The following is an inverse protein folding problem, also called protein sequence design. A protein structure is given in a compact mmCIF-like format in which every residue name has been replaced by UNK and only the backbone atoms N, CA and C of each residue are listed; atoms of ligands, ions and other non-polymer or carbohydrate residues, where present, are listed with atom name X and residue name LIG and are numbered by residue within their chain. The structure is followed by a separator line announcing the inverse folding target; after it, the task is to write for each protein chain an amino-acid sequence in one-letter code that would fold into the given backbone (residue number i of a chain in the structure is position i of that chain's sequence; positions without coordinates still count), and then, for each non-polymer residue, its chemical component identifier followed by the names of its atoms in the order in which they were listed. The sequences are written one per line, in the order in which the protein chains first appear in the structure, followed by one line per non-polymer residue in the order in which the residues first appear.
data_IF_929131672850
#
_entry.id   IF_929131672850
#
_cell.length_a   1.000
_cell.length_b   1.000
_cell.length_c   1.000
_cell.angle_alpha   90.00
_cell.angle_beta   90.00
_cell.angle_gamma   90.00
#
_symmetry.space_group_name_H-M   'P 1'
#
loop_
_entity.id
_entity.type
_entity.pdbx_description
1 polymer ?
#
# COMPACT_ATOMS: atom_id res chain seq x y z
N UNK A 1 -20.89 -37.28 -42.71
CA UNK A 1 -20.07 -38.65 -42.03
C UNK A 1 -19.35 -38.24 -41.25
N UNK A 2 -19.74 -38.39 -40.04
CA UNK A 2 -19.48 -39.37 -39.19
C UNK A 2 -17.98 -38.96 -37.85
N UNK A 3 -18.34 -39.00 -37.00
CA UNK A 3 -17.35 -38.97 -35.88
C UNK A 3 -16.82 -40.46 -35.33
N UNK A 4 -15.61 -40.33 -34.44
CA UNK A 4 -15.55 -41.20 -33.18
C UNK A 4 -14.41 -42.15 -33.52
N UNK A 5 -13.59 -41.68 -32.80
CA UNK A 5 -12.69 -43.02 -32.00
C UNK A 5 -11.19 -42.77 -31.93
N UNK A 6 -10.62 -42.23 -30.90
CA UNK A 6 -10.13 -42.66 -29.84
C UNK A 6 -9.55 -42.73 -28.67
N UNK A 7 -10.05 -43.28 -28.06
CA UNK A 7 -9.96 -43.17 -26.32
C UNK A 7 -9.22 -44.11 -26.34
N UNK A 8 -7.74 -44.49 -25.60
CA UNK A 8 -7.47 -45.72 -24.55
C UNK A 8 -6.01 -45.71 -24.75
N UNK A 9 -5.11 -45.38 -23.50
CA UNK A 9 -4.45 -45.73 -22.63
C UNK A 9 -3.78 -44.88 -21.69
N UNK A 10 -4.63 -45.27 -20.70
CA UNK A 10 -4.01 -45.54 -19.10
C UNK A 10 -3.24 -46.65 -18.99
N UNK A 11 -1.78 -46.35 -18.68
CA UNK A 11 -0.95 -47.50 -17.80
C UNK A 11 -0.54 -46.53 -16.75
N UNK A 12 -0.68 -46.62 -15.27
CA UNK A 12 0.36 -46.75 -14.00
C UNK A 12 1.81 -46.55 -14.03
N UNK A 13 2.39 -45.59 -13.16
CA UNK A 13 3.70 -46.10 -12.76
C UNK A 13 3.07 -45.65 -11.22
N UNK A 14 3.93 -46.76 -10.55
CA UNK A 14 3.44 -47.04 -9.37
C UNK A 14 4.12 -46.10 -8.43
N UNK A 15 4.26 -45.63 -7.08
CA UNK A 15 5.03 -45.14 -5.90
C UNK A 15 5.84 -45.76 -5.48
N UNK A 16 7.05 -45.35 -5.55
CA UNK A 16 8.20 -46.55 -4.74
C UNK A 16 8.58 -44.76 -3.76
N UNK A 17 8.31 -45.18 -2.72
CA UNK A 17 9.23 -44.41 -1.59
C UNK A 17 10.53 -44.24 -1.38
N UNK A 18 11.29 -43.47 -1.28
CA UNK A 18 12.52 -43.06 -0.33
C UNK A 18 12.80 -42.15 0.29
N UNK A 19 13.18 -42.98 1.53
CA UNK A 19 12.95 -41.73 3.16
C UNK A 19 14.70 -41.81 2.87
N UNK A 20 14.88 -40.51 2.77
CA UNK A 20 15.96 -40.33 2.95
C UNK A 20 16.06 -39.28 4.67
N UNK A 21 17.08 -40.38 5.06
CA UNK A 21 17.60 -39.24 6.45
C UNK A 21 18.68 -38.07 6.53
N UNK A 22 18.27 -37.10 6.46
CA UNK A 22 19.22 -35.55 6.74
C UNK A 22 20.00 -35.77 7.81
N UNK A 23 21.13 -36.05 8.29
CA UNK A 23 21.95 -35.83 9.62
C UNK A 23 21.76 -34.54 9.85
N UNK A 24 21.01 -33.87 11.02
CA UNK A 24 21.34 -32.86 11.56
C UNK A 24 22.84 -33.02 12.33
N UNK A 25 23.87 -32.05 11.77
CA UNK A 25 24.90 -32.02 12.52
C UNK A 25 24.63 -30.58 13.49
N UNK A 26 25.05 -31.25 14.95
CA UNK A 26 25.07 -29.81 15.71
C UNK A 26 26.66 -29.37 15.94
N UNK A 27 27.26 -28.01 15.28
CA UNK A 27 28.36 -27.38 15.61
C UNK A 27 28.08 -26.94 16.87
N UNK A 28 28.56 -27.15 17.99
CA UNK A 28 28.84 -26.27 19.07
C UNK A 28 30.26 -25.01 19.16
N UNK A 29 29.08 -23.95 19.18
CA UNK A 29 31.02 -22.85 19.54
C UNK A 29 30.71 -22.18 21.01
N UNK A 30 31.77 -22.16 21.51
CA UNK A 30 32.25 -21.77 22.77
C UNK A 30 31.85 -20.48 23.31
N UNK A 31 31.49 -20.53 24.47
CA UNK A 31 31.34 -19.22 25.31
C UNK A 31 32.25 -18.43 25.87
N UNK A 32 32.85 -17.27 25.29
CA UNK A 32 34.15 -16.88 26.33
C UNK A 32 33.57 -16.20 27.20
N UNK A 33 33.73 -16.63 28.16
CA UNK A 33 33.48 -15.64 29.62
C UNK A 33 34.32 -14.61 29.78
N UNK A 34 33.99 -13.39 29.91
CA UNK A 34 35.02 -12.39 30.60
C UNK A 34 35.23 -12.08 32.11
N UNK A 35 35.59 -12.55 33.26
CA UNK A 35 35.25 -11.98 34.21
C UNK A 35 35.97 -10.79 34.33
N UNK A 36 34.83 -9.65 34.90
CA UNK A 36 35.60 -8.41 35.41
C UNK A 36 35.79 -8.43 36.62
N UNK A 37 37.01 -8.01 37.48
CA UNK A 37 37.61 -8.06 38.13
C UNK A 37 37.26 -6.76 39.21
N UNK A 38 36.35 -6.75 40.18
CA UNK A 38 35.92 -6.21 41.12
C UNK A 38 36.81 -5.26 41.99
N UNK A 39 37.68 -4.66 42.55
CA UNK A 39 38.33 -4.32 43.75
C UNK A 39 37.63 -3.89 44.86
N UNK A 40 37.15 -4.35 45.53
CA UNK A 40 36.56 -3.85 46.81
C UNK A 40 37.43 -2.88 48.08
N UNK A 41 36.86 -1.49 47.99
CA UNK A 41 37.39 -0.94 49.00
C UNK A 41 36.83 -0.73 50.02
N UNK A 42 36.90 -1.37 51.06
CA UNK A 42 36.03 -1.53 52.72
C UNK A 42 36.52 -0.04 53.27
N UNK A 43 35.95 0.71 53.66
CA UNK A 43 35.43 1.75 54.04
C UNK A 43 34.84 1.18 55.57
N UNK A 44 35.05 1.35 56.67
CA UNK A 44 33.99 1.14 58.32
C UNK A 44 33.55 2.61 58.49
N UNK A 45 32.30 2.64 58.29
CA UNK A 45 31.78 4.08 58.93
C UNK A 45 31.32 3.90 60.85
N UNK A 46 31.75 4.53 61.56
CA UNK A 46 31.63 4.78 63.14
C UNK A 46 30.02 4.93 63.25
N UNK A 47 29.40 4.32 63.93
CA UNK A 47 28.45 4.39 64.31
C UNK A 47 28.13 5.45 65.71
N UNK A 48 27.50 6.05 65.37
CA UNK A 48 26.68 7.64 66.68
C UNK A 48 25.01 6.60 66.20
N UNK A 49 24.83 6.30 67.47
CA UNK A 49 22.99 5.92 67.68
C UNK A 49 22.68 7.19 68.06
N UNK A 50 21.56 7.32 67.48
CA UNK A 50 20.55 8.70 67.78
C UNK A 50 19.57 7.67 67.67
N UNK A 51 18.71 7.65 68.61
CA UNK A 51 16.88 6.87 69.03
C UNK A 51 16.31 8.26 67.74
N UNK A 52 15.32 7.54 66.93
CA UNK A 52 14.25 8.27 66.55
C UNK A 52 13.18 7.15 66.77
N UNK A 53 12.25 7.94 67.34
CA UNK A 53 10.56 7.13 67.41
C UNK A 53 10.06 7.05 66.50
N UNK A 54 9.58 6.16 66.52
CA UNK A 54 8.56 5.22 65.03
C UNK A 54 7.70 6.49 65.21
N UNK A 55 7.13 6.89 63.94
CA UNK A 55 5.97 7.09 63.03
C UNK A 55 5.66 6.37 62.09
N UNK A 56 5.23 5.41 62.29
CA UNK A 56 4.31 4.41 61.30
C UNK A 56 3.26 5.36 60.48
N UNK A 57 3.92 5.79 59.29
CA UNK A 57 2.96 5.91 58.59
C UNK A 57 2.93 5.16 56.96
N UNK A 58 2.06 4.90 57.36
CA UNK A 58 1.74 3.63 55.65
C UNK A 58 1.42 4.25 54.58
N UNK A 59 2.45 4.56 53.69
CA UNK A 59 2.57 4.67 52.53
C UNK A 59 1.97 3.96 51.73
N UNK A 60 0.95 3.40 51.43
CA UNK A 60 0.44 3.21 50.55
C UNK A 60 0.70 3.49 49.35
N UNK A 61 1.66 3.10 48.57
CA UNK A 61 2.03 3.24 47.13
C UNK A 61 0.67 2.83 46.43
N UNK A 62 -0.65 3.73 46.20
CA UNK A 62 -1.94 3.74 45.25
C UNK A 62 -0.94 3.14 43.91
N UNK A 63 -0.26 2.34 43.48
CA UNK A 63 -0.85 1.55 42.12
C UNK A 63 -1.75 1.81 41.58
N UNK A 64 -2.12 3.10 41.06
CA UNK A 64 -3.63 3.07 40.30
C UNK A 64 -3.63 1.42 39.48
N UNK A 65 -4.90 0.59 39.11
CA UNK A 65 -5.38 0.00 38.39
C UNK A 65 -4.99 0.20 36.83
N UNK A 66 -4.54 -0.64 36.30
CA UNK A 66 -4.61 -0.54 34.69
C UNK A 66 -5.58 -0.02 34.12
N UNK A 67 -6.80 -0.55 34.44
CA UNK A 67 -8.63 -0.18 34.14
C UNK A 67 -8.48 1.47 34.82
N UNK A 68 -8.06 2.19 35.61
CA UNK A 68 -7.94 3.74 35.81
C UNK A 68 -7.07 4.71 35.28
N UNK A 69 -6.77 4.04 34.32
CA UNK A 69 -6.08 4.90 33.02
C UNK A 69 -7.17 5.06 32.13
N UNK A 70 -6.99 6.93 31.19
CA UNK A 70 -7.49 6.68 30.19
C UNK A 70 -7.16 6.31 29.34
N UNK A 71 -7.93 5.76 27.79
CA UNK A 71 -7.92 4.80 26.86
C UNK A 71 -6.37 5.87 26.47
N UNK A 72 -5.96 7.08 25.89
CA UNK A 72 -4.90 7.53 25.68
C UNK A 72 -3.43 7.32 26.59
N UNK A 73 -3.86 7.39 27.49
CA UNK A 73 -3.04 6.66 28.67
C UNK A 73 -2.32 5.45 28.74
N UNK A 74 -3.14 4.50 28.66
CA UNK A 74 -3.17 3.16 28.22
C UNK A 74 -2.13 2.93 26.93
N UNK A 75 -2.72 3.35 25.79
CA UNK A 75 -2.13 3.38 24.79
C UNK A 75 -0.70 3.81 24.64
N UNK A 76 -0.30 5.16 25.58
CA UNK A 76 0.94 5.57 25.50
C UNK A 76 1.70 5.10 26.21
N UNK A 77 1.15 4.06 27.20
CA UNK A 77 2.17 2.69 28.25
C UNK A 77 2.39 1.80 27.09
N UNK A 78 1.55 1.28 26.28
CA UNK A 78 1.86 0.19 25.64
C UNK A 78 2.66 0.55 24.45
N UNK A 79 2.89 1.35 23.58
CA UNK A 79 3.95 2.09 22.84
C UNK A 79 5.10 2.25 23.25
N UNK A 80 5.15 2.61 24.47
CA UNK A 80 6.23 2.81 25.49
C UNK A 80 6.81 1.28 25.70
N UNK A 81 6.04 0.36 25.82
CA UNK A 81 6.46 -1.07 26.44
C UNK A 81 6.14 -2.29 25.56
N UNK A 82 5.78 -2.11 24.46
CA UNK A 82 5.26 -2.80 23.21
C UNK A 82 5.31 -2.58 21.61
N UNK A 83 5.29 -3.91 20.45
CA UNK A 83 5.83 -3.52 19.60
C UNK A 83 4.24 -2.91 18.87
N UNK A 84 4.10 -2.40 18.06
CA UNK A 84 2.66 -1.62 17.47
C UNK A 84 2.02 -2.88 16.92
N UNK A 85 2.46 -3.66 16.60
CA UNK A 85 1.90 -4.94 15.85
C UNK A 85 0.72 -5.50 16.10
N UNK A 86 1.33 -5.37 17.85
CA UNK A 86 0.04 -5.84 18.63
C UNK A 86 -0.92 -4.96 19.11
N UNK A 87 -1.08 -3.95 18.53
CA UNK A 87 -1.82 -2.99 19.21
C UNK A 87 -3.26 -3.05 19.11
N UNK A 88 -3.84 -3.89 17.98
CA UNK A 88 -5.17 -4.04 17.54
C UNK A 88 -5.88 -5.10 18.28
N UNK A 89 -5.04 -5.76 19.17
CA UNK A 89 -5.46 -7.34 19.64
C UNK A 89 -5.51 -6.19 21.28
N UNK A 90 -5.12 -5.33 21.62
CA UNK A 90 -4.58 -4.87 22.90
C UNK A 90 -6.35 -4.56 23.20
N UNK A 91 -6.93 -4.66 24.63
CA UNK A 91 -8.09 -4.84 25.55
C UNK A 91 -8.79 -3.42 25.30
N UNK A 92 -7.60 -2.50 25.10
CA UNK A 92 -7.96 -1.24 25.57
C UNK A 92 -8.58 -0.52 23.72
N UNK A 93 -8.32 -1.69 22.90
CA UNK A 93 -8.05 -0.90 21.61
C UNK A 93 -9.67 -0.66 20.37
N UNK A 94 -10.76 -1.37 21.56
CA UNK A 94 -11.92 -1.39 21.04
C UNK A 94 -12.38 -0.51 22.09
N UNK A 95 -12.10 0.23 23.14
CA UNK A 95 -12.55 1.51 23.25
C UNK A 95 -12.99 2.57 22.89
N UNK A 96 -14.26 3.02 22.74
CA UNK A 96 -14.59 4.28 21.76
C UNK A 96 -14.06 5.65 22.37
N UNK A 97 -14.08 6.19 21.47
CA UNK A 97 -13.28 7.39 21.24
C UNK A 97 -13.97 8.92 20.93
N UNK A 98 -13.86 9.57 21.78
CA UNK A 98 -13.77 10.73 20.95
C UNK A 98 -13.16 11.96 20.11
N UNK A 99 -14.11 12.39 19.03
CA UNK A 99 -12.64 13.04 17.98
C UNK A 99 -11.38 13.43 18.41
N UNK A 100 -11.34 14.59 19.42
CA UNK A 100 -10.20 14.63 19.96
C UNK A 100 -9.19 13.67 20.95
N UNK A 101 -10.04 12.53 20.97
CA UNK A 101 -8.79 11.47 21.34
C UNK A 101 -8.43 10.37 20.23
N UNK A 102 -9.44 10.15 19.33
CA UNK A 102 -9.14 9.95 18.26
C UNK A 102 -7.87 10.71 17.44
N UNK A 103 -7.76 12.03 17.17
CA UNK A 103 -6.81 12.73 16.36
C UNK A 103 -5.63 12.63 17.50
N UNK A 104 -5.97 12.29 18.81
CA UNK A 104 -4.33 12.31 19.68
C UNK A 104 -3.90 10.84 19.70
N UNK A 105 -4.77 9.77 19.26
CA UNK A 105 -4.17 8.44 19.07
C UNK A 105 -3.44 8.28 17.62
N UNK A 106 -4.20 9.10 16.28
CA UNK A 106 -3.29 9.01 15.43
C UNK A 106 -2.19 9.78 15.44
N UNK A 107 -1.77 11.04 16.18
CA UNK A 107 -0.61 11.31 16.44
C UNK A 107 0.28 10.10 17.09
N UNK A 108 -0.04 9.33 18.07
CA UNK A 108 0.99 8.73 18.76
C UNK A 108 1.10 7.48 18.26
N UNK A 109 0.07 6.94 17.12
CA UNK A 109 0.67 5.64 16.65
C UNK A 109 1.14 6.09 15.57
N UNK A 110 1.26 6.84 14.88
CA UNK A 110 1.99 7.35 13.46
C UNK A 110 3.19 7.77 13.92
N UNK A 111 3.49 8.34 15.34
CA UNK A 111 4.53 8.86 15.60
C UNK A 111 5.74 7.03 16.07
N UNK A 112 4.87 6.53 16.82
CA UNK A 112 5.57 4.90 16.95
C UNK A 112 6.20 4.31 15.54
N UNK A 113 4.86 4.03 14.58
CA UNK A 113 4.96 3.66 13.16
C UNK A 113 6.49 4.05 12.48
N UNK A 114 6.47 5.58 12.68
CA UNK A 114 7.58 5.92 11.87
C UNK A 114 8.94 5.89 12.67
N UNK A 115 9.00 5.74 13.78
CA UNK A 115 10.36 4.96 14.62
C UNK A 115 10.46 3.58 14.15
N UNK A 116 9.22 2.96 14.35
CA UNK A 116 9.66 1.46 14.29
C UNK A 116 10.07 1.27 12.61
N UNK A 117 9.91 1.40 11.85
CA UNK A 117 10.41 2.09 10.36
C UNK A 117 11.52 2.84 10.08
N UNK A 118 12.03 3.46 10.52
CA UNK A 118 13.45 3.56 10.69
C UNK A 118 14.03 2.40 11.27
N UNK A 119 14.00 2.83 12.27
CA UNK A 119 14.68 1.53 13.32
C UNK A 119 14.34 -0.31 11.89
N UNK A 120 13.86 -0.77 11.54
CA UNK A 120 14.03 -1.64 11.21
C UNK A 120 14.08 -1.85 9.27
N UNK A 121 13.97 -0.74 8.96
CA UNK A 121 14.27 -0.28 7.70
C UNK A 121 15.28 0.45 6.81
N UNK A 122 15.89 1.40 8.14
CA UNK A 122 17.07 2.54 7.44
C UNK A 122 18.26 1.75 6.64
N UNK A 123 18.77 0.15 7.02
CA UNK A 123 19.62 -0.46 6.20
C UNK A 123 18.74 -0.70 5.02
N UNK A 124 17.69 -1.45 4.20
CA UNK A 124 16.97 -1.36 3.49
C UNK A 124 17.25 0.16 2.51
N UNK A 125 16.62 0.98 3.13
CA UNK A 125 16.34 2.21 2.65
C UNK A 125 17.72 2.70 1.84
N UNK A 126 19.16 2.30 2.88
CA UNK A 126 20.33 3.08 2.77
C UNK A 126 20.85 2.07 1.74
N UNK A 127 20.79 1.11 1.56
CA UNK A 127 21.04 -0.17 -0.03
C UNK A 127 20.39 -0.03 -0.22
N UNK A 128 19.57 0.72 -0.35
CA UNK A 128 18.61 0.87 -1.74
C UNK A 128 18.28 -0.23 -2.62
N UNK A 129 17.83 -1.60 -1.47
CA UNK A 129 17.15 -2.87 -2.36
C UNK A 129 15.94 -3.30 -1.07
N UNK A 130 14.96 -3.46 -1.61
CA UNK A 130 13.73 -4.34 -1.09
C UNK A 130 13.86 -5.81 -0.98
N UNK A 131 14.19 -6.12 -0.30
CA UNK A 131 13.95 -7.41 -0.26
C UNK A 131 12.20 -8.17 0.45
N UNK A 132 12.01 -8.95 -0.31
CA UNK A 132 10.84 -9.17 -0.08
C UNK A 132 10.22 -10.89 -0.33
N UNK A 133 9.77 -11.71 0.60
CA UNK A 133 9.03 -13.06 -0.09
C UNK A 133 10.37 -13.77 -1.10
N UNK A 134 11.38 -13.93 -1.08
CA UNK A 134 12.48 -14.33 -1.92
C UNK A 134 12.62 -13.33 -3.30
N UNK A 135 12.21 -12.12 -3.41
CA UNK A 135 12.61 -11.32 -4.67
C UNK A 135 13.26 -10.16 -4.16
N UNK A 136 14.03 -9.75 -4.99
CA UNK A 136 15.01 -8.89 -4.87
C UNK A 136 14.48 -7.79 -5.50
N UNK A 137 14.47 -6.40 -5.23
CA UNK A 137 14.32 -5.22 -6.07
C UNK A 137 15.21 -4.22 -5.52
N UNK A 138 16.04 -4.02 -6.71
CA UNK A 138 17.31 -2.61 -5.95
C UNK A 138 16.34 -1.54 -6.72
N UNK A 139 16.46 -0.34 -6.28
CA UNK A 139 16.41 0.84 -7.28
C UNK A 139 17.46 2.29 -6.72
N UNK A 140 17.15 2.94 -7.44
CA UNK A 140 18.49 4.04 -7.24
C UNK A 140 17.22 5.42 -7.37
N UNK A 141 17.25 6.57 -6.86
CA UNK A 141 16.90 8.01 -6.91
C UNK A 141 17.44 9.00 -6.80
N UNK A 142 17.23 9.87 -7.45
CA UNK A 142 17.35 11.45 -7.36
C UNK A 142 16.42 12.51 -6.59
N UNK A 143 16.60 13.27 -5.44
CA UNK A 143 15.96 14.69 -5.23
C UNK A 143 16.14 16.12 -5.83
N UNK A 144 15.03 16.28 -6.15
CA UNK A 144 14.82 17.26 -7.11
C UNK A 144 14.34 18.58 -6.55
N UNK A 145 14.60 19.70 -6.69
CA UNK A 145 14.33 20.85 -5.81
C UNK A 145 14.00 21.11 -4.64
N UNK A 146 13.32 22.49 -4.19
CA UNK A 146 13.04 22.67 -2.60
C UNK A 146 12.35 21.76 -2.08
N UNK A 147 12.20 21.06 -1.01
CA UNK A 147 11.16 20.42 -0.11
C UNK A 147 9.86 21.66 0.08
N UNK A 148 8.69 20.66 -0.57
CA UNK A 148 7.63 21.80 -0.05
C UNK A 148 7.14 21.76 1.52
N UNK A 149 6.79 22.49 2.04
CA UNK A 149 5.82 22.30 3.33
C UNK A 149 4.84 21.32 3.95
N UNK A 150 4.37 20.69 2.74
CA UNK A 150 3.71 19.45 2.95
C UNK A 150 4.40 18.10 3.00
N UNK A 151 5.94 17.95 2.67
CA UNK A 151 6.37 17.11 1.49
C UNK A 151 6.80 16.76 0.65
N UNK A 152 7.76 16.15 -0.26
CA UNK A 152 8.32 15.73 -1.54
C UNK A 152 7.13 14.87 -2.22
N UNK A 153 6.70 15.25 -3.89
CA UNK A 153 6.45 14.41 -4.52
C UNK A 153 7.32 13.33 -4.98
N UNK A 154 6.48 11.99 -4.96
CA UNK A 154 7.63 11.00 -5.28
C UNK A 154 7.15 10.76 -6.58
N UNK A 155 7.95 9.88 -7.63
CA UNK A 155 8.06 9.49 -8.74
C UNK A 155 8.02 8.29 -8.81
N UNK A 156 7.59 7.06 -9.09
CA UNK A 156 7.92 5.85 -9.40
C UNK A 156 7.74 5.18 -10.87
N UNK A 157 9.10 5.31 -11.15
CA UNK A 157 9.53 5.46 -12.73
C UNK A 157 10.61 3.98 -13.21
N UNK A 158 9.50 2.99 -14.23
CA UNK A 158 9.60 1.49 -14.01
C UNK A 158 10.43 1.62 -15.84
N UNK A 159 10.99 0.79 -15.76
CA UNK A 159 12.24 0.82 -17.00
C UNK A 159 11.49 -0.29 -17.48
N UNK A 160 12.04 0.03 -19.16
CA UNK A 160 11.58 -1.04 -19.73
C UNK A 160 12.22 -2.34 -20.16
N UNK A 161 12.21 -3.20 -21.02
CA UNK A 161 12.74 -4.24 -21.30
C UNK A 161 11.79 -5.89 -21.00
N UNK A 162 12.35 -6.34 -19.93
CA UNK A 162 11.24 -7.70 -20.08
C UNK A 162 11.62 -8.55 -21.03
N UNK A 163 11.38 -10.33 -20.90
CA UNK A 163 11.78 -11.31 -21.38
C UNK A 163 12.82 -11.46 -22.81
N UNK A 164 14.09 -10.58 -21.78
CA UNK A 164 15.15 -10.45 -22.33
C UNK A 164 16.61 -10.48 -21.06
N UNK A 165 17.47 -10.77 -22.03
CA UNK A 165 18.87 -10.95 -20.38
C UNK A 165 18.76 -9.83 -19.46
N UNK A 166 19.34 -10.37 -18.71
CA UNK A 166 19.77 -9.56 -17.50
C UNK A 166 20.21 -8.41 -17.42
N UNK A 167 21.30 -8.34 -18.28
CA UNK A 167 22.14 -7.64 -18.77
C UNK A 167 21.49 -6.44 -19.62
N UNK A 168 20.49 -7.00 -20.53
CA UNK A 168 19.55 -5.75 -20.98
C UNK A 168 18.85 -5.02 -20.36
N UNK A 169 18.38 -5.66 -19.49
CA UNK A 169 16.86 -5.10 -18.00
C UNK A 169 18.08 -4.13 -17.56
N UNK A 170 19.20 -4.30 -17.14
CA UNK A 170 20.19 -3.71 -15.95
C UNK A 170 20.34 -2.51 -16.89
N UNK A 171 20.58 -2.36 -18.33
CA UNK A 171 20.83 -1.29 -19.15
C UNK A 171 19.89 -0.22 -19.06
N UNK A 172 18.59 -1.11 -19.21
CA UNK A 172 17.27 -0.24 -19.15
C UNK A 172 16.57 0.34 -17.74
N UNK A 173 17.00 -0.30 -16.67
CA UNK A 173 17.29 0.49 -15.56
C UNK A 173 17.99 1.59 -15.54
N UNK A 174 19.16 1.41 -15.39
CA UNK A 174 20.13 2.90 -15.55
C UNK A 174 19.68 3.65 -16.23
N UNK A 175 18.92 3.15 -17.59
CA UNK A 175 18.73 4.72 -18.52
C UNK A 175 17.67 5.22 -17.79
N UNK A 176 16.59 4.45 -17.01
CA UNK A 176 15.15 4.66 -16.39
C UNK A 176 15.83 6.05 -15.05
N UNK A 177 17.26 5.22 -14.27
CA UNK A 177 17.24 6.40 -13.84
C UNK A 177 17.60 7.72 -13.94
N UNK A 178 17.60 8.36 -14.98
CA UNK A 178 18.18 9.55 -15.38
C UNK A 178 17.18 9.92 -16.67
N UNK A 179 16.10 9.43 -17.02
CA UNK A 179 15.15 9.25 -18.03
C UNK A 179 15.03 10.86 -18.19
N UNK A 180 13.83 11.32 -17.07
CA UNK A 180 13.03 12.09 -16.76
C UNK A 180 13.91 12.95 -15.44
N UNK A 181 13.19 14.09 -15.35
CA UNK A 181 13.73 15.24 -14.50
C UNK A 181 12.19 15.93 -14.22
N UNK A 182 11.76 15.66 -13.11
CA UNK A 182 10.39 16.94 -12.43
C UNK A 182 11.42 17.84 -11.32
N UNK A 183 10.70 18.93 -11.69
CA UNK A 183 10.60 20.57 -11.11
C UNK A 183 10.84 19.80 -9.22
N UNK A 184 10.32 19.06 -8.77
CA UNK A 184 10.77 19.00 -7.18
C UNK A 184 10.09 17.46 -7.19
N UNK A 185 10.91 17.01 -5.91
CA UNK A 185 10.35 15.40 -5.62
C UNK A 185 11.29 14.36 -5.69
N UNK A 186 10.98 13.43 -5.05
CA UNK A 186 12.26 12.12 -5.05
C UNK A 186 11.84 11.11 -6.63
N UNK A 187 12.27 11.42 -7.91
CA UNK A 187 12.48 10.44 -8.73
C UNK A 187 12.82 9.53 -8.34
N UNK A 188 12.34 8.08 -8.32
CA UNK A 188 12.76 6.93 -8.20
C UNK A 188 12.51 6.06 -9.36
N UNK A 189 13.80 4.99 -9.64
CA UNK A 189 13.79 4.09 -10.74
C UNK A 189 13.88 2.74 -9.81
N UNK A 190 13.39 1.95 -9.88
CA UNK A 190 13.17 0.40 -9.42
C UNK A 190 14.01 -0.23 -10.64
N UNK A 191 14.60 -1.40 -10.14
CA UNK A 191 14.96 -2.24 -10.77
C UNK A 191 14.06 -3.77 -10.67
N UNK A 192 12.92 -4.04 -12.03
CA UNK A 192 12.27 -5.29 -11.73
C UNK A 192 12.68 -6.52 -10.87
N UNK A 193 11.86 -7.07 -9.72
CA UNK A 193 12.45 -8.40 -9.56
C UNK A 193 13.19 -9.65 -10.58
N UNK A 194 12.33 -9.68 -11.47
CA UNK A 194 12.51 -10.90 -12.35
C UNK A 194 13.04 -9.78 -13.92
N UNK A 195 13.17 -10.95 -14.67
CA UNK A 195 13.64 -10.42 -16.13
C UNK A 195 12.70 -11.14 -16.92
N UNK A 196 11.09 -11.23 -16.89
CA UNK A 196 10.08 -11.89 -17.53
C UNK A 196 9.16 -10.75 -17.79
N UNK A 197 8.97 -11.21 -19.02
CA UNK A 197 8.08 -10.47 -20.16
C UNK A 197 6.98 -9.52 -19.32
N UNK A 198 6.27 -10.29 -18.10
CA UNK A 198 5.62 -9.70 -17.70
C UNK A 198 6.07 -8.68 -16.14
N UNK A 199 7.46 -8.76 -15.48
CA UNK A 199 7.96 -8.80 -15.10
C UNK A 199 7.55 -7.07 -13.64
N UNK A 200 6.76 -6.13 -14.45
CA UNK A 200 6.27 -5.39 -13.80
C UNK A 200 4.61 -5.51 -13.27
N UNK A 201 4.20 -6.28 -13.88
CA UNK A 201 2.65 -6.90 -13.22
C UNK A 201 2.38 -8.20 -12.70
N UNK A 202 3.33 -8.72 -12.25
CA UNK A 202 3.04 -10.10 -10.93
C UNK A 202 3.00 -9.83 -9.46
N UNK A 203 2.20 -10.43 -8.92
CA UNK A 203 1.49 -10.37 -8.00
C UNK A 203 2.59 -9.56 -6.54
N UNK A 204 4.02 -9.98 -6.63
CA UNK A 204 5.20 -9.57 -5.73
C UNK A 204 5.21 -8.20 -5.99
N UNK A 205 4.78 -7.42 -7.07
CA UNK A 205 5.36 -6.01 -7.45
C UNK A 205 4.19 -4.94 -6.49
N UNK A 206 3.35 -5.34 -5.87
CA UNK A 206 1.89 -4.40 -5.60
C UNK A 206 2.83 -4.13 -3.68
N UNK A 207 2.83 -5.29 -3.14
CA UNK A 207 4.07 -4.89 -1.85
C UNK A 207 5.34 -4.61 -2.05
N UNK A 208 5.78 -4.81 -2.83
CA UNK A 208 6.98 -4.26 -2.97
C UNK A 208 6.75 -2.44 -3.02
N UNK A 209 5.83 -2.41 -4.38
CA UNK A 209 5.44 -0.72 -4.53
C UNK A 209 5.19 -0.13 -2.84
N UNK A 210 3.89 -0.86 -2.41
CA UNK A 210 3.44 -0.22 -1.32
C UNK A 210 4.68 0.10 -0.31
N UNK A 211 5.76 -1.23 0.13
CA UNK A 211 7.02 -1.14 1.27
C UNK A 211 7.57 0.12 0.39
N UNK A 212 8.46 0.41 -0.87
CA UNK A 212 8.81 1.72 -1.24
C UNK A 212 8.25 3.30 -0.76
N UNK A 213 6.45 3.06 -0.91
CA UNK A 213 6.17 3.90 -0.56
C UNK A 213 5.94 4.67 0.86
N UNK A 214 5.71 3.61 1.34
CA UNK A 214 5.92 3.80 2.94
C UNK A 214 7.09 3.94 3.46
N UNK A 215 8.49 3.56 2.50
CA UNK A 215 9.64 3.67 3.37
C UNK A 215 9.83 5.34 2.78
N UNK A 216 9.33 5.86 1.27
CA UNK A 216 9.67 7.33 0.90
C UNK A 216 9.02 7.83 2.24
N UNK A 217 7.83 8.09 2.41
CA UNK A 217 7.07 8.75 3.11
C UNK A 217 7.97 8.88 4.30
N UNK A 218 8.69 7.77 4.82
CA UNK A 218 9.17 7.86 5.96
C UNK A 218 10.73 8.81 6.14
N UNK A 219 11.36 8.24 5.29
CA UNK A 219 13.05 8.74 4.55
C UNK A 219 13.24 9.79 4.52
N UNK A 220 12.34 10.32 3.07
CA UNK A 220 12.59 11.59 2.36
C UNK A 220 11.35 12.34 2.54
N UNK A 221 10.56 12.67 3.68
CA UNK A 221 9.19 13.47 3.90
C UNK A 221 8.47 13.48 2.51
N UNK A 222 8.15 11.94 1.63
CA UNK A 222 7.15 12.31 0.83
C UNK A 222 5.65 12.49 0.96
N UNK A 223 5.20 13.68 0.89
CA UNK A 223 3.71 13.58 0.93
C UNK A 223 2.57 12.11 0.40
N UNK A 224 1.82 11.13 1.34
CA UNK A 224 1.15 10.19 0.59
C UNK A 224 0.23 10.58 -0.43
N UNK A 225 0.01 12.06 0.07
CA UNK A 225 -0.94 12.28 -1.31
C UNK A 225 -0.40 12.76 -2.76
N UNK A 226 0.89 13.11 -2.91
CA UNK A 226 1.59 13.47 -4.11
C UNK A 226 2.62 12.45 -4.67
N UNK A 227 1.98 10.86 -5.02
CA UNK A 227 2.94 10.01 -5.44
C UNK A 227 2.07 9.64 -6.59
N UNK A 228 3.44 9.69 -8.08
CA UNK A 228 3.15 9.04 -9.03
C UNK A 228 4.05 8.00 -9.36
N UNK A 229 3.05 7.14 -10.49
CA UNK A 229 3.91 6.22 -11.03
C UNK A 229 3.97 6.12 -13.00
N UNK A 230 4.97 6.17 -13.16
CA UNK A 230 5.11 6.11 -14.89
C UNK A 230 6.07 5.15 -15.57
N UNK A 231 6.15 5.11 -16.32
CA UNK A 231 6.96 4.03 -17.26
C UNK A 231 7.49 3.52 -18.89
N UNK A 232 7.98 3.18 -19.40
CA UNK A 232 8.27 3.32 -20.35
C UNK A 232 8.03 1.77 -20.98
N UNK A 233 7.86 1.49 -22.23
CA UNK A 233 7.67 -0.01 -22.98
C UNK A 233 7.16 -0.67 -22.10
N UNK A 234 8.29 -1.66 -21.65
CA UNK A 234 7.68 -2.78 -20.11
C UNK A 234 6.97 -2.08 -19.04
N UNK A 235 8.01 -0.91 -18.60
CA UNK A 235 7.41 -0.22 -17.90
C UNK A 235 5.94 0.76 -17.73
N UNK A 236 5.56 0.86 -19.05
CA UNK A 236 4.38 1.15 -19.59
C UNK A 236 3.34 0.30 -19.81
N UNK A 237 3.68 -1.01 -19.83
CA UNK A 237 2.96 -2.20 -19.34
C UNK A 237 2.42 -2.52 -17.86
N UNK A 238 3.34 -2.17 -16.97
CA UNK A 238 3.22 -1.70 -15.92
C UNK A 238 2.19 -0.85 -15.35
N UNK A 239 2.50 0.37 -15.88
CA UNK A 239 1.35 1.39 -14.97
C UNK A 239 -0.33 1.20 -16.30
N UNK A 240 -0.10 0.25 -16.69
CA UNK A 240 -1.35 -0.16 -17.19
C UNK A 240 -1.93 -1.00 -16.42
N UNK A 241 -1.46 -1.94 -16.07
CA UNK A 241 -1.28 -2.79 -14.81
C UNK A 241 -1.70 -2.14 -13.43
N UNK A 242 -0.78 -1.73 -13.03
CA UNK A 242 -0.98 -0.99 -11.79
C UNK A 242 -1.82 0.32 -11.21
N UNK A 243 -1.54 1.14 -12.19
CA UNK A 243 -2.66 2.24 -12.18
C UNK A 243 -3.85 1.87 -11.94
N UNK A 244 -4.68 1.05 -12.33
CA UNK A 244 -6.06 0.82 -12.12
C UNK A 244 -6.19 0.15 -10.55
N UNK A 245 -5.16 -0.74 -10.23
CA UNK A 245 -5.57 -1.74 -9.53
C UNK A 245 -4.85 -1.13 -7.89
N UNK A 246 -4.15 0.16 -7.86
CA UNK A 246 -3.23 0.90 -7.26
C UNK A 246 -3.62 2.25 -7.11
N UNK A 247 -4.89 2.56 -7.49
CA UNK A 247 -5.16 4.17 -7.58
C UNK A 247 -5.72 4.91 -6.26
N UNK A 248 -6.06 4.08 -4.78
CA UNK A 248 -6.28 4.63 -3.84
C UNK A 248 -4.25 4.90 -3.31
N UNK A 249 -3.81 4.37 -4.08
CA UNK A 249 -2.34 4.78 -3.35
C UNK A 249 -1.57 6.43 -4.28
N UNK A 250 -2.37 6.87 -5.44
CA UNK A 250 -1.80 7.43 -6.08
C UNK A 250 -2.36 8.43 -6.63
N UNK A 251 -1.79 9.94 -7.35
CA UNK A 251 -2.25 11.08 -7.41
C UNK A 251 -2.67 10.80 -8.98
N UNK A 252 -1.56 10.52 -9.84
CA UNK A 252 -1.39 10.34 -11.12
C UNK A 252 -0.72 9.51 -11.72
N UNK A 253 -0.92 8.56 -12.85
CA UNK A 253 -0.20 7.69 -13.54
C UNK A 253 0.23 7.89 -15.00
N UNK A 254 1.30 8.19 -15.49
CA UNK A 254 2.26 7.70 -16.91
C UNK A 254 2.29 6.81 -17.76
N UNK A 255 1.71 6.60 -18.44
CA UNK A 255 1.69 5.32 -19.57
C UNK A 255 2.56 5.87 -20.96
N UNK A 256 3.86 5.59 -21.15
CA UNK A 256 5.01 5.63 -22.43
C UNK A 256 4.70 4.33 -22.87
N UNK A 257 4.55 3.97 -24.30
CA UNK A 257 4.42 3.39 -25.15
C UNK A 257 4.69 1.50 -24.27
N UNK A 258 3.83 1.53 -23.50
CA UNK A 258 3.21 -0.18 -23.40
C UNK A 258 2.16 -0.61 -24.06
N UNK A 259 1.75 -1.85 -23.38
CA UNK A 259 0.94 -2.70 -23.83
C UNK A 259 -0.18 -3.48 -22.78
N UNK A 260 -1.35 -2.96 -22.67
CA UNK A 260 -2.38 -2.97 -21.82
C UNK A 260 -1.85 -4.18 -20.99
N UNK A 261 -2.12 -5.38 -21.59
CA UNK A 261 -2.10 -7.19 -21.29
C UNK A 261 -3.34 -7.32 -20.74
N UNK A 262 -4.31 -7.36 -20.95
CA UNK A 262 -5.78 -7.50 -20.44
C UNK A 262 -6.28 -6.27 -19.19
N UNK A 263 -5.73 -5.48 -18.89
CA UNK A 263 -5.78 -4.64 -17.88
C UNK A 263 -7.15 -3.57 -18.27
N UNK A 264 -7.94 -3.31 -16.94
CA UNK A 264 -8.99 -2.30 -17.27
C UNK A 264 -8.90 -1.47 -17.13
N UNK A 265 -9.30 -0.06 -17.70
CA UNK A 265 -9.17 1.43 -17.23
C UNK A 265 -10.21 1.73 -15.97
N UNK A 266 -11.40 1.15 -15.60
CA UNK A 266 -12.33 1.66 -14.95
C UNK A 266 -12.12 1.87 -13.66
N UNK A 267 -10.81 1.15 -12.91
CA UNK A 267 -10.24 1.48 -11.46
C UNK A 267 -9.93 2.65 -11.09
N UNK A 268 -9.65 3.75 -12.73
CA UNK A 268 -8.60 4.55 -12.41
C UNK A 268 -9.59 6.05 -12.23
N UNK A 269 -10.88 5.79 -12.09
CA UNK A 269 -11.65 6.98 -12.00
C UNK A 269 -11.12 8.45 -10.80
N UNK A 270 -10.21 8.12 -10.19
CA UNK A 270 -9.89 8.93 -9.03
C UNK A 270 -8.52 9.00 -9.22
N UNK A 271 -8.01 8.91 -9.98
CA UNK A 271 -6.52 9.48 -10.55
C UNK A 271 -6.35 10.20 -11.86
N UNK A 272 -5.52 11.31 -11.81
CA UNK A 272 -5.26 11.20 -13.36
C UNK A 272 -4.42 10.42 -13.77
N UNK A 273 -5.16 10.04 -15.45
CA UNK A 273 -3.96 9.08 -16.17
C UNK A 273 -3.29 9.80 -17.36
N UNK A 274 -2.40 9.74 -17.84
CA UNK A 274 -1.89 10.05 -19.26
C UNK A 274 -1.32 9.08 -20.06
N UNK A 275 -1.54 8.78 -21.43
CA UNK A 275 -0.62 8.18 -22.16
C UNK A 275 0.13 8.51 -23.08
N UNK A 276 1.20 8.19 -23.42
CA UNK A 276 1.79 8.58 -24.39
C UNK A 276 2.56 7.69 -25.54
N UNK A 277 2.08 7.44 -26.84
CA UNK A 277 2.35 6.72 -27.73
C UNK A 277 2.70 6.51 -28.76
N UNK A 278 4.10 6.68 -29.09
CA UNK A 278 4.53 7.05 -31.07
C UNK A 278 3.21 5.92 -32.15
N UNK A 279 3.02 7.37 -32.91
CA UNK A 279 1.77 6.41 -33.76
C UNK A 279 2.57 5.39 -35.11
N UNK A 280 3.84 5.54 -34.77
CA UNK A 280 4.30 4.25 -36.02
C UNK A 280 4.70 2.70 -34.96
N UNK A 281 4.31 3.06 -33.41
CA UNK A 281 4.74 2.01 -32.66
C UNK A 281 3.84 0.53 -33.02
N UNK A 282 4.10 -0.04 -34.29
CA UNK A 282 3.19 -1.17 -34.77
C UNK A 282 3.50 -2.19 -33.93
N UNK A 283 4.69 -2.38 -33.00
CA UNK A 283 4.83 -3.76 -32.62
C UNK A 283 3.81 -4.17 -31.48
N UNK A 284 3.47 -5.52 -31.40
CA UNK A 284 1.74 -5.60 -30.21
C UNK A 284 1.01 -4.60 -30.67
N UNK A 285 0.62 -3.83 -31.82
CA UNK A 285 -0.39 -3.28 -31.90
C UNK A 285 -0.46 -2.48 -31.30
N UNK A 286 0.68 -1.82 -30.52
CA UNK A 286 0.58 -0.47 -29.56
C UNK A 286 -0.11 0.52 -29.48
N UNK A 287 0.18 0.69 -30.82
CA UNK A 287 -0.48 2.70 -31.77
C UNK A 287 -1.63 2.27 -31.48
N UNK A 288 -2.52 1.27 -32.10
CA UNK A 288 -3.89 1.10 -32.62
C UNK A 288 -4.55 0.67 -30.79
N UNK A 289 -3.95 -0.03 -30.36
CA UNK A 289 -4.56 -0.49 -29.02
C UNK A 289 -4.25 1.15 -27.96
N UNK A 290 -3.64 1.80 -28.38
CA UNK A 290 -3.67 2.69 -27.57
C UNK A 290 -4.60 3.89 -27.98
N UNK A 291 -4.89 4.21 -29.49
CA UNK A 291 -6.22 4.80 -30.02
C UNK A 291 -7.42 4.40 -29.21
N UNK A 292 -7.93 2.88 -29.07
CA UNK A 292 -8.75 1.93 -28.54
C UNK A 292 -8.94 2.63 -27.03
N UNK A 293 -7.78 2.69 -26.08
CA UNK A 293 -7.66 3.17 -24.57
C UNK A 293 -8.13 4.71 -25.03
N UNK A 294 -7.75 5.74 -25.32
CA UNK A 294 -7.90 7.07 -25.85
C UNK A 294 -9.83 6.99 -26.07
N UNK A 295 -10.39 6.12 -26.86
CA UNK A 295 -11.79 6.36 -27.10
C UNK A 295 -12.08 5.57 -25.52
N UNK A 296 -12.29 4.53 -24.76
CA UNK A 296 -12.55 4.43 -23.96
C UNK A 296 -12.37 5.10 -22.62
N UNK A 297 -11.18 5.82 -22.49
CA UNK A 297 -11.19 6.56 -21.04
C UNK A 297 -12.27 8.02 -21.36
N UNK A 298 -12.63 8.23 -22.87
CA UNK A 298 -12.96 9.80 -23.48
C UNK A 298 -14.68 9.15 -22.84
N UNK A 299 -14.78 7.67 -22.96
CA UNK A 299 -16.52 7.25 -22.61
C UNK A 299 -16.77 6.80 -21.56
N UNK A 300 -15.27 6.71 -20.63
CA UNK A 300 -15.67 6.54 -19.48
C UNK A 300 -16.11 7.86 -18.64
N UNK A 301 -15.31 8.98 -18.98
CA UNK A 301 -15.34 10.90 -18.72
C UNK A 301 -16.32 11.20 -19.02
N UNK A 302 -17.26 11.07 -20.59
CA UNK A 302 -18.39 11.10 -20.86
C UNK A 302 -19.82 10.83 -19.42
N UNK A 303 -19.49 9.10 -19.62
CA UNK A 303 -20.22 8.54 -18.54
C UNK A 303 -20.24 8.96 -16.86
N UNK A 304 -19.10 9.41 -16.12
CA UNK A 304 -19.01 9.83 -14.95
C UNK A 304 -17.57 11.10 -15.39
N UNK A 305 -18.11 12.39 -15.61
CA UNK A 305 -18.05 13.45 -15.56
C UNK A 305 -16.89 14.15 -14.81
N UNK A 306 -17.49 13.90 -13.31
CA UNK A 306 -16.06 13.95 -11.97
C UNK A 306 -14.95 12.88 -11.92
N UNK A 307 -15.00 11.81 -12.56
CA UNK A 307 -13.95 10.97 -12.66
C UNK A 307 -13.45 10.94 -13.90
N UNK A 308 -12.21 10.03 -14.27
CA UNK A 308 -11.50 9.68 -14.98
C UNK A 308 -10.93 10.98 -15.96
N UNK A 309 -9.93 11.46 -15.00
CA UNK A 309 -9.71 12.55 -15.42
C UNK A 309 -8.18 12.21 -16.39
N UNK A 310 -8.12 12.43 -17.90
CA UNK A 310 -7.00 11.90 -18.32
C UNK A 310 -6.48 12.54 -19.98
N UNK A 311 -5.41 12.27 -20.51
CA UNK A 311 -4.69 12.80 -21.26
C UNK A 311 -4.04 12.04 -22.41
N UNK A 312 -4.20 12.13 -23.21
CA UNK A 312 -4.07 10.81 -24.24
C UNK A 312 -3.48 11.52 -25.72
N UNK A 313 -1.79 11.77 -26.13
CA UNK A 313 -1.39 12.01 -26.85
C UNK A 313 -0.30 11.01 -27.70
N UNK A 314 -1.29 11.09 -28.77
CA UNK A 314 -0.29 9.95 -30.22
C UNK A 314 0.48 10.80 -30.73
N UNK A 315 2.15 10.49 -30.48
CA UNK A 315 3.12 11.59 -31.44
C UNK A 315 3.23 10.38 -32.39
N UNK A 316 2.60 10.94 -33.22
CA UNK A 316 2.07 10.80 -34.71
C UNK A 316 3.23 10.18 -35.47
N UNK A 317 4.81 10.99 -35.79
CA UNK A 317 5.94 10.82 -36.08
C UNK A 317 6.77 9.98 -35.39
N UNK A 318 6.71 9.35 -34.39
CA UNK A 318 7.41 8.55 -33.70
C UNK A 318 7.33 7.38 -33.66
N UNK A 319 8.36 6.54 -33.74
CA UNK A 319 8.18 5.10 -33.38
C UNK A 319 7.97 4.50 -31.93
N UNK A 320 8.83 3.17 -31.03
CA UNK A 320 8.99 3.16 -29.81
C UNK A 320 8.93 3.79 -29.27
N UNK A 321 10.77 4.47 -29.58
CA UNK A 321 10.96 5.57 -28.93
C UNK A 321 10.47 7.69 -29.44
N UNK A 322 10.08 7.79 -28.05
CA UNK A 322 9.63 9.04 -28.38
C UNK A 322 10.08 10.48 -28.29
N UNK A 323 11.91 10.20 -27.81
CA UNK A 323 13.05 11.36 -28.15
C UNK A 323 12.57 12.14 -27.10
N UNK A 324 11.86 11.63 -25.91
CA UNK A 324 11.59 12.61 -24.31
C UNK A 324 10.34 13.51 -25.06
N UNK A 325 9.32 13.57 -25.99
CA UNK A 325 8.33 14.41 -26.16
C UNK A 325 7.04 13.84 -25.65
N UNK A 326 7.41 12.99 -24.35
CA UNK A 326 6.58 12.71 -23.54
C UNK A 326 6.91 12.55 -22.50
N UNK A 327 7.76 13.63 -22.00
CA UNK A 327 8.64 13.92 -20.97
C UNK A 327 7.29 15.13 -20.28
N UNK A 328 6.15 15.51 -21.18
CA UNK A 328 5.38 16.59 -20.76
C UNK A 328 4.67 15.93 -19.49
N UNK A 329 4.50 14.46 -19.82
CA UNK A 329 3.77 13.60 -18.66
C UNK A 329 4.20 13.99 -17.14
N UNK A 330 5.26 14.51 -16.92
CA UNK A 330 5.93 15.09 -15.23
C UNK A 330 5.09 15.87 -14.91
N UNK A 331 5.56 17.26 -15.51
CA UNK A 331 4.65 18.46 -14.77
C UNK A 331 3.26 17.76 -15.06
N UNK A 332 2.50 17.47 -15.86
CA UNK A 332 1.58 16.91 -15.82
C UNK A 332 0.72 16.27 -14.96
N UNK A 333 1.32 14.73 -14.56
CA UNK A 333 1.43 14.41 -13.08
C UNK A 333 1.30 15.06 -12.34
N UNK A 334 2.20 16.27 -11.80
CA UNK A 334 2.07 17.07 -10.77
C UNK A 334 0.90 18.18 -10.05
N UNK A 335 0.07 18.15 -11.13
CA UNK A 335 -1.39 19.06 -10.78
C UNK A 335 -1.86 18.45 -10.29
N UNK A 336 -2.02 16.89 -10.14
CA UNK A 336 -2.82 15.90 -9.32
C UNK A 336 -2.34 15.74 -8.02
N UNK A 337 -3.23 15.46 -6.98
CA UNK A 337 -3.46 15.59 -5.71
C UNK A 337 -4.17 14.14 -5.20
N UNK A 338 -3.70 13.29 -4.61
CA UNK A 338 -4.96 12.32 -4.23
C UNK A 338 -5.74 12.71 -3.16
N UNK A 339 -7.01 12.00 -3.41
CA UNK A 339 -7.95 11.85 -2.43
C UNK A 339 -8.08 10.97 -2.01
N UNK A 340 -7.48 10.56 -0.72
CA UNK A 340 -7.96 9.51 0.10
C UNK A 340 -9.01 9.13 0.75
N UNK A 341 -10.27 9.76 -0.16
CA UNK A 341 -11.60 9.40 0.90
C UNK A 341 -12.61 10.37 -0.44
N UNK A 342 -12.27 9.37 -1.30
CA UNK A 342 -13.54 10.38 -2.39
C UNK A 342 -14.74 9.62 -2.37
N UNK A 343 -15.93 10.27 -2.69
CA UNK A 343 -17.26 10.35 -2.74
C UNK A 343 -17.48 9.18 -3.21
N UNK A 344 -16.99 8.65 -4.35
CA UNK A 344 -17.26 7.75 -5.62
C UNK A 344 -15.84 6.73 -5.52
N UNK A 345 -16.48 4.97 -5.32
CA UNK A 345 -15.51 4.08 -5.61
C UNK A 345 -15.66 3.34 -6.60
N UNK A 346 -15.08 3.37 -7.14
CA UNK A 346 -15.04 2.09 -8.42
C UNK A 346 -13.64 1.34 -8.28
N UNK A 347 -14.21 0.26 -7.74
CA UNK A 347 -13.05 -1.26 -7.66
C UNK A 347 -13.13 -2.03 -8.32
N UNK A 348 -12.22 -3.12 -9.69
CA UNK A 348 -12.55 -3.56 -10.14
C UNK A 348 -11.35 -4.73 -10.08
N UNK A 349 -11.65 -6.12 -10.10
CA UNK A 349 -10.32 -7.12 -9.64
C UNK A 349 -10.46 -7.25 -10.92
N UNK A 350 -9.17 -7.44 -11.38
CA UNK A 350 -8.06 -8.34 -12.78
C UNK A 350 -6.67 -8.55 -12.27
N UNK A 351 -6.45 -9.50 -12.63
CA UNK A 351 -4.80 -10.08 -12.75
C UNK A 351 -4.75 -10.11 -11.15
N UNK A 352 -3.77 -9.39 -10.60
CA UNK A 352 -3.05 -9.57 -9.25
C UNK A 352 -4.91 -9.21 -8.40
N UNK A 353 -5.15 -9.54 -7.31
CA UNK A 353 -5.95 -9.37 -6.45
C UNK A 353 -6.16 -8.46 -5.01
N UNK A 354 -6.87 -7.64 -4.61
CA UNK A 354 -6.52 -7.29 -3.47
C UNK A 354 -7.72 -6.96 -2.58
N UNK A 355 -7.13 -7.03 -1.13
CA UNK A 355 -8.53 -6.79 -0.10
C UNK A 355 -9.17 -5.73 -0.22
N UNK A 356 -9.14 -4.89 -0.67
CA UNK A 356 -9.56 -3.32 -0.14
C UNK A 356 -8.91 -2.45 -1.52
N UNK A 357 -9.35 -0.88 -1.54
CA UNK A 357 -9.85 0.18 -2.28
C UNK A 357 -10.19 1.33 -2.05
N UNK A 358 -9.49 2.07 -1.45
CA UNK A 358 -10.02 3.50 -0.61
C UNK A 358 -10.60 2.70 0.48
N UNK A 359 -12.09 3.34 0.91
CA UNK A 359 -12.82 3.11 1.97
C UNK A 359 -13.81 1.81 1.78
N UNK A 360 -13.17 1.04 0.69
CA UNK A 360 -13.92 -0.24 0.44
C UNK A 360 -13.15 -1.15 1.06
N UNK A 361 -13.42 -2.44 2.07
CA UNK A 361 -12.37 -3.72 1.51
C UNK A 361 -13.33 -4.87 1.83
N UNK A 362 -12.32 -6.01 1.76
CA UNK A 362 -13.32 -7.24 1.26
C UNK A 362 -12.64 -8.32 2.56
N UNK A 363 -13.18 -8.89 2.98
CA UNK A 363 -12.49 -10.41 3.65
C UNK A 363 -12.57 -11.96 2.76
N UNK A 364 -13.09 -11.44 1.47
CA UNK A 364 -13.50 -12.69 1.00
C UNK A 364 -12.21 -13.69 0.19
N UNK A 365 -12.28 -14.44 1.07
CA UNK A 365 -11.29 -15.50 0.54
C UNK A 365 -10.92 -15.98 -1.08
N UNK A 366 -12.56 -15.68 -1.16
CA UNK A 366 -13.09 -16.55 -2.43
C UNK A 366 -13.24 -15.42 -3.56
N UNK A 367 -12.82 -14.38 -3.44
CA UNK A 367 -13.43 -12.99 -4.32
C UNK A 367 -12.39 -13.37 -5.99
N UNK A 368 -13.14 -13.55 -6.92
CA UNK A 368 -12.87 -13.89 -8.48
C UNK A 368 -12.33 -12.42 -9.44
N UNK A 369 -11.44 -12.59 -10.20
CA UNK A 369 -11.08 -11.66 -11.62
C UNK A 369 -12.24 -11.55 -11.59
N UNK A 370 -12.29 -9.92 -12.14
CA UNK A 370 -14.01 -9.35 -12.64
C UNK A 370 -15.35 -9.62 -11.26
N UNK A 371 -14.61 -9.63 -10.42
CA UNK A 371 -15.66 -8.39 -9.39
C UNK A 371 -15.46 -7.12 -9.13
N UNK A 372 -16.43 -6.82 -9.08
CA UNK A 372 -16.69 -4.67 -9.10
C UNK A 372 -17.69 -4.64 -7.93
N UNK A 373 -17.19 -3.89 -7.74
CA UNK A 373 -17.43 -3.02 -6.54
C UNK A 373 -17.61 -0.88 -6.90
N UNK A 374 -19.16 -0.83 -7.33
CA UNK A 374 -19.25 0.82 -6.77
C UNK A 374 -19.73 0.81 -5.47
N UNK A 375 -19.50 1.91 -5.13
CA UNK A 375 -19.94 2.39 -3.43
C UNK A 375 -19.63 4.05 -4.08
N UNK A 376 -20.65 4.79 -3.67
CA UNK A 376 -20.71 6.42 -3.75
C UNK A 376 -21.54 6.75 -1.91
N UNK A 377 -20.50 7.83 -1.93
CA UNK A 377 -20.80 8.54 -0.57
C UNK A 377 -21.73 9.69 -0.32
N UNK A 378 -22.60 9.79 -0.08
CA UNK A 378 -23.32 11.40 -0.03
C UNK A 378 -23.88 11.51 1.67
N UNK A 379 -23.08 12.98 2.05
CA UNK A 379 -23.27 12.87 3.51
C UNK A 379 -23.20 11.88 4.20
N UNK A 380 -24.05 11.66 5.27
CA UNK A 380 -24.24 10.46 6.25
C UNK A 380 -24.26 9.07 5.77
N UNK A 381 -24.87 9.30 4.17
CA UNK A 381 -25.21 8.16 3.50
C UNK A 381 -24.32 7.21 2.33
N UNK A 382 -23.92 6.09 2.56
CA UNK A 382 -23.24 4.97 1.18
C UNK A 382 -24.44 4.35 0.78
N UNK A 383 -24.25 4.06 -0.60
CA UNK A 383 -25.07 3.86 -1.45
C UNK A 383 -24.01 2.77 -2.21
N UNK A 384 -24.23 1.66 -2.15
CA UNK A 384 -23.53 0.41 -3.19
C UNK A 384 -24.69 0.42 -4.20
N UNK A 385 -23.93 0.38 -4.99
CA UNK A 385 -24.56 0.35 -6.43
C UNK A 385 -24.18 -1.20 -6.80
N UNK A 386 -22.95 -1.72 -7.01
CA UNK A 386 -22.45 -2.80 -7.84
C UNK A 386 -21.23 -3.58 -6.34
N UNK A 387 -21.51 -4.84 -6.49
CA UNK A 387 -20.89 -5.58 -5.15
C UNK A 387 -20.91 -6.91 -5.88
N UNK A 388 -20.97 -7.13 -6.94
CA UNK A 388 -20.89 -8.50 -7.73
C UNK A 388 -20.15 -9.33 -7.73
N UNK A 389 -20.28 -10.97 -7.25
CA UNK A 389 -19.29 -11.95 -6.45
C UNK A 389 -19.10 -11.88 -5.12
N UNK A 390 -19.75 -10.70 -4.34
CA UNK A 390 -19.49 -11.03 -3.05
C UNK A 390 -20.42 -11.24 -1.88
N UNK A 391 -19.94 -11.84 -0.75
CA UNK A 391 -21.14 -12.14 0.27
C UNK A 391 -21.07 -10.95 0.97
N UNK A 392 -19.94 -10.28 1.60
CA UNK A 392 -19.92 -9.42 2.41
C UNK A 392 -18.92 -8.29 1.94
N UNK A 393 -19.03 -6.89 2.40
CA UNK A 393 -18.25 -6.06 2.06
C UNK A 393 -18.16 -5.07 3.57
N UNK A 394 -16.76 -4.34 3.64
CA UNK A 394 -16.53 -3.36 4.78
C UNK A 394 -16.20 -2.44 4.27
N UNK A 395 -16.68 -1.29 5.15
CA UNK A 395 -16.93 0.08 4.95
C UNK A 395 -16.39 0.66 6.06
N UNK A 396 -15.20 1.44 5.90
CA UNK A 396 -14.18 2.03 6.46
C UNK A 396 -14.83 3.74 6.68
N UNK A 397 -14.58 3.82 7.74
CA UNK A 397 -15.01 5.39 7.91
C UNK A 397 -14.17 6.12 8.65
N UNK A 398 -14.27 7.48 8.72
CA UNK A 398 -13.69 8.55 9.67
C UNK A 398 -14.09 9.97 9.30
N UNK A 399 -14.22 10.87 10.18
CA UNK A 399 -14.62 12.24 10.10
C UNK A 399 -14.42 13.66 9.94
N UNK A 400 -13.73 12.94 8.22
CA UNK A 400 -13.34 13.19 7.18
C UNK A 400 -14.63 12.89 5.82
N UNK A 401 -14.67 11.83 6.08
CA UNK A 401 -15.54 11.32 5.22
C UNK A 401 -17.22 11.58 5.62
N UNK A 402 -17.43 11.50 6.89
CA UNK A 402 -19.13 11.40 7.51
C UNK A 402 -18.74 11.92 8.78
N UNK A 403 -19.85 12.75 9.37
CA UNK A 403 -19.90 12.73 10.98
C UNK A 403 -20.31 11.76 11.85
N UNK A 404 -19.03 10.90 12.11
CA UNK A 404 -19.09 10.14 12.90
C UNK A 404 -20.26 9.85 14.30
N UNK A 405 -20.22 11.17 14.69
CA UNK A 405 -21.51 11.56 16.16
C UNK A 405 -22.98 11.18 15.26
N UNK A 406 -22.94 11.17 14.20
CA UNK A 406 -24.91 11.06 13.64
C UNK A 406 -24.26 9.28 13.15
N UNK A 407 -25.78 9.21 13.04
CA UNK A 407 -26.19 7.84 12.05
C UNK A 407 -25.49 8.00 10.84
N UNK A 408 -24.82 6.57 10.49
CA UNK A 408 -24.51 6.14 8.51
C UNK A 408 -25.64 5.65 8.81
N UNK A 409 -26.13 5.75 7.10
CA UNK A 409 -27.45 4.68 6.28
C UNK A 409 -26.36 4.16 5.56
N UNK A 410 -26.16 2.39 5.18
CA UNK A 410 -25.66 1.98 4.39
C UNK A 410 -26.59 1.28 3.62
N UNK A 411 -26.98 1.50 2.22
CA UNK A 411 -28.20 0.68 1.17
C UNK A 411 -27.07 -0.18 -0.19
N UNK A 412 -28.13 -0.66 -0.02
CA UNK A 412 -27.73 -1.49 -1.55
C UNK A 412 -29.36 -1.52 -2.60
N UNK A 413 -29.63 -0.87 -3.44
CA UNK A 413 -30.93 -0.74 -4.11
C UNK A 413 -31.90 -0.06 -3.02
N UNK A 414 -32.90 -0.60 -2.76
CA UNK A 414 -33.80 -0.30 -1.89
C UNK A 414 -33.66 -1.08 -0.45
N UNK A 415 -32.70 -1.36 -0.19
CA UNK A 415 -32.59 -2.52 1.00
C UNK A 415 -31.29 -1.35 1.74
N UNK A 416 -31.79 -1.49 3.06
CA UNK A 416 -30.43 -1.12 4.45
C UNK A 416 -30.19 -2.10 4.51
N UNK A 417 -29.06 -1.96 4.39
CA UNK A 417 -27.81 -2.63 4.97
C UNK A 417 -27.30 -2.82 6.43
N UNK A 418 -27.56 -1.76 6.88
CA UNK A 418 -26.74 -0.60 7.68
C UNK A 418 -27.53 0.72 8.29
N UNK A 419 -27.99 0.78 9.78
CA UNK A 419 -28.19 2.13 9.97
C UNK A 419 -28.12 2.02 11.51
N UNK A 420 -27.13 3.02 11.73
CA UNK A 420 -26.60 3.16 13.30
C UNK A 420 -25.46 4.23 14.05
N UNK A 421 -24.89 4.71 14.00
CA UNK A 421 -23.87 5.53 15.01
C UNK A 421 -22.61 4.05 14.78
N UNK A 422 -21.57 5.17 14.93
CA UNK A 422 -20.21 3.77 14.41
C UNK A 422 -19.23 4.93 15.52
N UNK A 423 -18.33 3.97 16.38
CA UNK A 423 -17.67 4.25 17.37
C UNK A 423 -16.24 4.46 16.68
N UNK A 424 -15.49 5.60 16.88
CA UNK A 424 -14.10 5.71 16.59
C UNK A 424 -13.43 4.55 17.72
N UNK A 425 -12.09 4.32 16.91
CA UNK A 425 -11.80 3.25 17.98
C UNK A 425 -10.06 3.14 17.28
N UNK A 426 -9.21 2.57 18.66
CA UNK A 426 -8.02 2.49 18.12
C UNK A 426 -7.58 1.08 17.25
N UNK A 427 -8.40 0.37 17.23
CA UNK A 427 -7.88 -0.89 16.58
C UNK A 427 -8.07 -0.78 15.00
N UNK A 428 -9.59 -0.31 14.61
CA UNK A 428 -9.28 0.25 12.93
C UNK A 428 -8.16 1.03 12.68
N UNK A 429 -7.98 2.15 13.17
CA UNK A 429 -6.72 2.90 13.49
C UNK A 429 -5.29 2.23 12.91
N UNK A 430 -4.96 1.23 14.05
CA UNK A 430 -3.92 0.59 14.08
C UNK A 430 -3.99 -0.03 13.13
N UNK A 431 -4.70 -1.03 12.50
CA UNK A 431 -5.08 -1.51 11.33
C UNK A 431 -5.06 -1.33 10.62
N UNK A 432 -5.62 -0.24 10.08
CA UNK A 432 -5.37 0.59 8.78
C UNK A 432 -4.01 1.10 8.27
N UNK A 433 -3.53 1.81 9.16
CA UNK A 433 -2.24 2.56 9.15
C UNK A 433 -1.18 1.37 8.86
N UNK A 434 -1.35 -0.15 9.95
CA UNK A 434 0.00 -1.18 9.59
C UNK A 434 -0.08 -1.41 8.45
N UNK A 435 -1.02 -1.50 8.11
CA UNK A 435 -1.67 -2.16 6.66
C UNK A 435 -0.89 -1.24 5.48
N UNK A 436 -0.72 0.09 5.46
CA UNK A 436 -0.43 0.47 4.17
C UNK A 436 0.53 1.38 4.49
N UNK A 437 0.95 1.91 5.75
CA UNK A 437 1.72 2.97 6.37
C UNK A 437 1.49 4.24 5.87
N UNK A 438 0.28 4.43 5.73
CA UNK A 438 0.17 5.80 4.89
C UNK A 438 -1.14 6.45 6.19
N UNK A 439 -0.14 7.81 6.76
CA UNK A 439 -1.09 8.66 7.60
C UNK A 439 -2.35 9.15 7.25
N UNK A 440 -2.30 9.42 5.85
CA UNK A 440 -3.42 10.18 5.19
C UNK A 440 -4.49 9.28 4.91
N UNK A 441 -4.44 8.24 4.99
CA UNK A 441 -5.51 7.11 4.58
C UNK A 441 -5.87 5.85 5.56
N UNK A 442 -6.02 6.56 6.62
CA UNK A 442 -6.21 6.02 8.07
C UNK A 442 -7.77 5.76 8.47
N UNK A 443 -8.51 5.13 8.75
CA UNK A 443 -9.79 5.06 9.16
C UNK A 443 -10.15 4.99 11.06
N UNK A 444 -11.42 5.40 11.41
CA UNK A 444 -11.46 5.05 12.73
C UNK A 444 -12.42 4.34 13.18
N UNK A 445 -13.43 3.98 12.22
CA UNK A 445 -14.41 3.14 12.54
C UNK A 445 -14.36 2.05 10.96
N UNK A 446 -15.46 0.93 11.15
CA UNK A 446 -15.20 0.18 9.90
C UNK A 446 -16.97 -0.77 10.61
N UNK A 447 -17.62 -1.13 8.88
CA UNK A 447 -18.39 -2.01 9.08
C UNK A 447 -18.88 -2.77 8.21
N UNK A 448 -19.02 -4.46 8.50
CA UNK A 448 -19.01 -5.47 7.91
C UNK A 448 -20.81 -5.21 7.36
N UNK A 449 -20.99 -5.50 5.89
CA UNK A 449 -22.49 -5.19 5.30
C UNK A 449 -22.61 -7.03 4.84
N UNK A 450 -24.03 -7.50 4.75
CA UNK A 450 -23.66 -8.58 3.79
C UNK A 450 -24.18 -8.27 3.18
N UNK A 451 -23.59 -9.11 1.82
CA UNK A 451 -24.35 -8.75 0.42
C UNK A 451 -25.25 -9.89 -0.06
N UNK A 452 -26.14 -10.40 -0.34
CA UNK A 452 -26.69 -11.23 -0.62
C UNK A 452 -26.52 -11.56 -1.78
N UNK A 453 -26.16 -12.37 -2.70
CA UNK A 453 -25.96 -13.32 -3.93
C UNK A 453 -27.43 -12.68 -4.70
N UNK A 454 -27.48 -11.98 -5.43
CA UNK A 454 -28.34 -12.09 -6.69
C UNK A 454 -28.24 -12.96 -7.54
#
# INVERSE_FOLDING_TARGET
MSARSILTNLSKITLTNVQNKMKISIVANSVFTFAFFFAALSLTPNCVAMQETSKTGDAKTDQESESDLSVIQQLKKFLADSELNGLSEAEFANTPLTKEEFAKAKELVWASHKSSVRENREEEWTNKTIEMDGHSMPFDFKVFGEKPENGRSLFISMHGGGGTAKRTNDGQWRNQITLYTPEEGVYLAPRAPTDSWNMWHRDHIDPMFARIISDAIVFEDVDPNRIYIMGYSAGGDGVYQLAPRMADQLAAAAMMAGHPNGANPIGLRNIGFTLHMGGKDRAYKRNEIARKWKTRLAELAEADPDGYKHEVTIHEQHGHWMRKDDAVAVPWMSEFTRNPFPEKVVWAQFGVKHDRFYWVAVNDENMEAGTTVVATRKGQNISIEEAEGLSELTIRFNDEMVDLDQPVTITMGEKELFSGKLERNIKTLADTLLDRGDPAAVYSAEVEVKIDAS
#
